data_IF_266252717701
#
_entry.id   IF_266252717701
#
_cell.length_a   1.000
_cell.length_b   1.000
_cell.length_c   1.000
_cell.angle_alpha   90.00
_cell.angle_beta   90.00
_cell.angle_gamma   90.00
#
_symmetry.space_group_name_H-M   'P 1'
#
loop_
_entity.id
_entity.type
_entity.pdbx_description
1 polymer ?
#
# COMPACT_ATOMS: atom_id res chain seq x y z
N UNK A 1 -45.27 -19.67 38.56
CA UNK A 1 -44.10 -19.34 38.64
C UNK A 1 -43.18 -19.46 37.63
N UNK A 2 -42.70 -19.01 36.49
CA UNK A 2 -41.78 -20.05 35.82
C UNK A 2 -40.48 -19.38 35.64
N UNK A 3 -39.37 -20.14 35.60
CA UNK A 3 -38.05 -19.81 36.15
C UNK A 3 -37.52 -19.99 34.72
N UNK A 4 -37.20 -18.14 34.52
CA UNK A 4 -36.16 -17.78 33.32
C UNK A 4 -34.66 -18.03 33.44
N UNK A 5 -34.07 -19.21 33.04
CA UNK A 5 -33.06 -19.81 33.47
C UNK A 5 -31.94 -18.64 32.28
N UNK A 6 -31.60 -17.73 32.02
CA UNK A 6 -30.70 -16.57 31.36
C UNK A 6 -29.53 -17.51 31.02
N UNK A 7 -29.88 -18.68 30.35
CA UNK A 7 -28.28 -19.20 29.22
C UNK A 7 -27.58 -17.99 28.71
N UNK A 8 -26.45 -17.84 30.00
CA UNK A 8 -25.41 -16.77 29.61
C UNK A 8 -24.37 -17.96 28.74
N UNK A 9 -24.57 -17.48 27.40
CA UNK A 9 -23.73 -17.57 26.47
C UNK A 9 -22.01 -17.10 26.89
N UNK A 10 -21.14 -17.92 27.50
CA UNK A 10 -19.69 -17.91 28.06
C UNK A 10 -19.19 -17.83 26.45
N UNK A 11 -18.85 -16.36 25.66
CA UNK A 11 -18.15 -16.55 25.16
C UNK A 11 -16.78 -17.16 25.87
N UNK A 12 -16.07 -18.34 25.59
CA UNK A 12 -14.71 -18.94 26.19
C UNK A 12 -13.74 -17.55 25.35
N UNK A 13 -13.20 -16.73 26.15
CA UNK A 13 -12.77 -15.95 25.80
C UNK A 13 -11.26 -16.57 26.11
N UNK A 14 -10.47 -16.46 24.65
CA UNK A 14 -9.02 -17.17 24.70
C UNK A 14 -7.71 -16.63 25.42
N UNK A 15 -7.02 -17.12 25.84
CA UNK A 15 -6.06 -16.72 26.64
C UNK A 15 -5.73 -15.49 26.05
N UNK A 16 -4.94 -14.42 26.56
CA UNK A 16 -3.98 -13.52 26.02
C UNK A 16 -2.96 -14.21 25.34
N UNK A 17 -2.04 -14.99 25.64
CA UNK A 17 -1.11 -16.15 25.11
C UNK A 17 -1.72 -16.27 23.16
N UNK A 18 -3.00 -16.70 23.42
CA UNK A 18 -3.20 -17.21 21.90
C UNK A 18 -3.70 -16.55 20.91
N UNK A 19 -4.16 -15.05 21.65
CA UNK A 19 -4.98 -14.35 20.79
C UNK A 19 -3.15 -13.01 20.48
N UNK A 20 -2.03 -13.13 21.09
CA UNK A 20 -0.76 -12.78 20.59
C UNK A 20 -0.21 -13.86 19.74
N UNK A 21 -0.33 -14.91 19.83
CA UNK A 21 0.00 -15.95 18.47
C UNK A 21 -0.45 -15.88 17.39
N UNK A 22 -2.35 -15.48 17.46
CA UNK A 22 -2.73 -15.35 16.17
C UNK A 22 -2.61 -14.18 15.71
N UNK A 23 -2.54 -12.78 15.86
CA UNK A 23 -1.86 -11.73 15.81
C UNK A 23 -0.54 -11.57 15.40
N UNK A 24 0.28 -12.60 15.73
CA UNK A 24 1.91 -12.44 14.79
C UNK A 24 1.76 -13.35 13.33
N UNK A 25 0.16 -14.37 13.39
CA UNK A 25 0.35 -15.28 12.59
C UNK A 25 -0.02 -13.89 11.51
N UNK A 26 -1.32 -13.23 11.35
CA UNK A 26 -2.04 -12.33 11.04
C UNK A 26 -1.28 -11.21 10.09
N UNK A 27 -0.12 -10.55 11.26
CA UNK A 27 0.80 -9.65 10.71
C UNK A 27 1.96 -10.42 9.77
N UNK A 28 2.34 -11.21 10.08
CA UNK A 28 2.90 -12.11 9.12
C UNK A 28 2.16 -12.41 7.67
N UNK A 29 0.98 -13.01 7.84
CA UNK A 29 0.15 -13.09 6.51
C UNK A 29 0.41 -11.30 5.61
N UNK A 30 -0.41 -10.45 6.46
CA UNK A 30 0.12 -8.61 5.82
C UNK A 30 1.43 -8.76 5.17
N UNK A 31 2.04 -9.00 5.74
CA UNK A 31 3.75 -8.39 5.34
C UNK A 31 3.83 -9.63 4.20
N UNK A 32 3.83 -10.57 4.36
CA UNK A 32 4.15 -11.92 3.62
C UNK A 32 3.70 -11.42 2.07
N UNK A 33 1.89 -11.21 2.61
CA UNK A 33 1.43 -11.08 0.86
C UNK A 33 1.75 -9.71 0.21
N UNK A 34 2.16 -8.29 1.28
CA UNK A 34 2.82 -7.39 0.78
C UNK A 34 3.89 -7.23 0.21
N UNK A 35 5.18 -8.37 0.48
CA UNK A 35 6.39 -8.45 0.17
C UNK A 35 6.30 -9.14 -1.59
N UNK A 36 5.22 -10.16 -1.71
CA UNK A 36 5.39 -10.93 -3.04
C UNK A 36 4.84 -10.16 -3.72
N UNK A 37 3.82 -9.19 -3.48
CA UNK A 37 3.24 -8.35 -4.13
C UNK A 37 4.21 -7.19 -4.63
N UNK A 38 5.38 -6.70 -3.83
CA UNK A 38 6.46 -5.62 -4.20
C UNK A 38 7.31 -6.63 -5.41
N UNK A 39 7.93 -7.39 -5.08
CA UNK A 39 8.75 -8.46 -5.94
C UNK A 39 7.69 -8.84 -7.48
N UNK A 40 6.35 -8.39 -7.20
CA UNK A 40 5.63 -8.39 -8.64
C UNK A 40 5.75 -7.39 -9.22
N UNK A 41 5.38 -6.14 -8.81
CA UNK A 41 5.74 -4.88 -9.07
C UNK A 41 7.55 -4.72 -9.26
N UNK A 42 8.24 -5.19 -8.62
CA UNK A 42 9.66 -5.02 -8.81
C UNK A 42 9.98 -5.80 -10.53
N UNK A 43 9.70 -6.53 -10.34
CA UNK A 43 9.61 -7.96 -11.86
C UNK A 43 9.11 -7.21 -13.03
N UNK A 44 7.86 -6.98 -12.81
CA UNK A 44 6.95 -5.83 -14.13
C UNK A 44 7.76 -4.91 -14.25
N UNK A 45 7.83 -3.82 -13.46
CA UNK A 45 8.51 -2.59 -13.71
C UNK A 45 9.86 -3.16 -14.55
N UNK A 46 10.76 -3.93 -13.91
CA UNK A 46 12.11 -3.75 -14.80
C UNK A 46 12.27 -4.38 -15.80
N UNK A 47 11.42 -5.78 -16.20
CA UNK A 47 10.85 -6.32 -17.22
C UNK A 47 10.68 -5.47 -18.40
N UNK A 48 9.44 -4.01 -18.25
CA UNK A 48 9.06 -3.76 -19.18
C UNK A 48 9.99 -1.97 -19.33
N UNK A 49 10.77 -1.60 -17.91
CA UNK A 49 11.11 -0.50 -17.60
C UNK A 49 13.35 -0.62 -18.77
N UNK A 50 13.25 -1.71 -18.52
CA UNK A 50 14.92 -1.88 -18.92
C UNK A 50 14.19 -2.81 -20.65
N UNK A 51 13.53 -2.25 -21.04
CA UNK A 51 13.54 -2.76 -22.45
C UNK A 51 12.48 -1.59 -23.25
N UNK A 52 13.65 -1.05 -23.98
CA UNK A 52 13.06 -0.06 -24.69
C UNK A 52 12.18 -0.21 -25.80
N UNK A 53 11.70 -1.53 -26.49
CA UNK A 53 10.20 -2.31 -27.02
C UNK A 53 9.24 -2.70 -26.52
N UNK A 54 9.36 -2.72 -24.73
CA UNK A 54 8.36 -2.71 -24.11
C UNK A 54 7.63 -1.49 -23.59
N UNK A 55 8.74 -0.86 -23.17
CA UNK A 55 8.39 0.38 -22.54
C UNK A 55 7.63 1.66 -23.62
N UNK A 56 8.33 1.13 -24.82
CA UNK A 56 7.49 1.92 -25.90
C UNK A 56 6.26 1.67 -26.74
N UNK A 57 5.66 0.63 -26.24
CA UNK A 57 3.96 0.63 -25.95
C UNK A 57 3.26 1.43 -25.20
N UNK A 58 4.14 2.05 -23.94
CA UNK A 58 3.49 2.85 -23.46
C UNK A 58 4.27 4.49 -23.16
N UNK A 59 5.06 4.64 -23.40
CA UNK A 59 5.51 6.24 -23.33
C UNK A 59 6.39 6.03 -24.88
N UNK A 60 6.84 7.26 -25.53
CA UNK A 60 7.45 8.09 -26.27
C UNK A 60 8.97 7.29 -25.91
N UNK A 61 9.54 6.85 -26.74
CA UNK A 61 11.30 6.63 -26.23
C UNK A 61 12.05 7.58 -25.93
N UNK A 62 11.88 8.82 -26.95
CA UNK A 62 12.64 10.36 -26.55
C UNK A 62 11.97 11.36 -25.35
N UNK A 63 11.21 11.47 -25.12
CA UNK A 63 10.71 12.15 -24.63
C UNK A 63 10.09 11.32 -22.96
N UNK A 64 10.14 10.51 -22.89
CA UNK A 64 9.51 9.45 -21.75
C UNK A 64 8.10 10.08 -21.93
N UNK A 65 7.36 10.85 -22.77
CA UNK A 65 5.74 11.08 -21.80
C UNK A 65 5.12 10.21 -22.40
N UNK A 66 3.99 9.77 -21.71
CA UNK A 66 2.64 8.47 -21.71
C UNK A 66 2.32 8.95 -22.94
N UNK A 67 2.03 7.83 -24.14
CA UNK A 67 0.78 7.92 -24.75
C UNK A 67 -0.14 7.43 -24.30
N UNK A 68 -1.38 7.49 -25.00
CA UNK A 68 -2.63 6.90 -24.23
C UNK A 68 -2.25 5.74 -23.87
N UNK A 69 -2.10 4.13 -23.72
CA UNK A 69 -1.61 3.54 -23.24
C UNK A 69 -0.56 3.88 -21.58
N UNK A 70 0.18 4.34 -21.64
CA UNK A 70 0.95 4.73 -20.82
C UNK A 70 0.05 5.65 -19.83
N UNK A 71 -1.15 6.75 -20.24
CA UNK A 71 -2.16 6.83 -19.46
C UNK A 71 -3.09 6.18 -18.47
N UNK A 72 -3.50 5.04 -19.01
CA UNK A 72 -4.12 4.33 -18.86
C UNK A 72 -3.47 3.34 -17.81
N UNK A 73 -2.41 2.71 -17.87
CA UNK A 73 -1.28 1.99 -16.95
C UNK A 73 -0.89 3.31 -16.28
N UNK A 74 -0.63 4.52 -16.04
CA UNK A 74 -1.05 5.49 -14.88
C UNK A 74 -2.00 5.61 -13.90
N UNK A 75 -3.37 5.55 -14.60
CA UNK A 75 -4.52 5.40 -13.60
C UNK A 75 -5.02 4.38 -13.24
N UNK A 76 -5.08 3.27 -13.79
CA UNK A 76 -5.41 1.62 -14.02
C UNK A 76 -5.16 1.39 -12.02
N UNK A 77 -4.14 1.90 -11.41
CA UNK A 77 -3.83 0.96 -10.16
C UNK A 77 -4.60 2.37 -9.35
N UNK A 78 -5.11 3.45 -9.49
CA UNK A 78 -6.06 4.01 -9.08
C UNK A 78 -7.66 3.39 -9.12
N UNK A 79 -7.90 3.22 -10.44
CA UNK A 79 -9.30 2.57 -10.45
C UNK A 79 -9.78 1.45 -10.12
N UNK A 80 -8.18 0.23 -9.76
CA UNK A 80 -8.15 -0.76 -9.39
C UNK A 80 -8.51 -0.69 -7.96
N UNK A 81 -7.99 0.33 -6.79
CA UNK A 81 -8.17 0.37 -5.76
C UNK A 81 -9.58 0.51 -5.60
N UNK A 82 -10.27 1.35 -5.87
CA UNK A 82 -11.47 1.64 -5.77
C UNK A 82 -12.38 0.31 -5.67
N UNK A 83 -12.26 -0.43 -7.50
CA UNK A 83 -13.36 -1.42 -7.76
C UNK A 83 -12.99 -2.62 -6.48
N UNK A 84 -11.14 -3.06 -6.03
CA UNK A 84 -10.71 -4.16 -5.12
C UNK A 84 -11.84 -3.75 -3.76
N UNK A 85 -11.84 -2.34 -3.01
CA UNK A 85 -12.78 -1.93 -2.20
C UNK A 85 -14.54 -2.22 -2.01
N UNK A 86 -15.13 -1.85 -3.40
CA UNK A 86 -15.82 -2.13 -3.86
C UNK A 86 -16.62 -3.77 -4.08
N UNK A 87 -15.63 -4.77 -4.37
CA UNK A 87 -15.27 -6.29 -4.72
C UNK A 87 -14.93 -6.94 -3.47
N UNK A 88 -14.53 -6.57 -2.39
CA UNK A 88 -14.05 -6.90 -1.75
C UNK A 88 -14.79 -8.12 -0.78
N UNK A 89 -16.32 -7.71 -0.44
CA UNK A 89 -17.48 -8.26 -0.15
C UNK A 89 -17.34 -9.38 -0.57
N UNK A 90 -17.59 -9.28 -2.33
CA UNK A 90 -17.97 -10.34 -3.34
C UNK A 90 -17.15 -11.48 -3.47
N UNK A 91 -15.87 -11.43 -3.10
CA UNK A 91 -14.59 -12.33 -3.61
C UNK A 91 -14.45 -13.04 -2.55
N UNK A 92 -14.11 -14.46 -2.65
CA UNK A 92 -13.24 -15.14 -1.89
C UNK A 92 -11.90 -14.59 -1.52
N UNK A 93 -11.68 -15.01 -0.68
CA UNK A 93 -10.32 -15.02 0.26
C UNK A 93 -9.01 -14.95 -0.57
N UNK A 94 -8.98 -15.94 -1.67
CA UNK A 94 -7.94 -16.78 -2.87
C UNK A 94 -8.41 -15.70 -4.04
N UNK A 95 -9.54 -15.14 -4.62
CA UNK A 95 -10.00 -14.20 -5.51
C UNK A 95 -9.57 -12.63 -5.02
N UNK A 96 -9.50 -12.23 -3.96
CA UNK A 96 -8.82 -10.68 -3.22
C UNK A 96 -7.13 -11.17 -3.50
N UNK A 97 -6.93 -12.29 -2.90
CA UNK A 97 -5.36 -12.45 -3.15
C UNK A 97 -4.76 -11.98 -4.90
N UNK A 98 -5.64 -13.01 -5.18
CA UNK A 98 -5.61 -13.00 -7.53
C UNK A 98 -5.33 -11.37 -7.42
N UNK A 99 -6.75 -10.68 -7.26
CA UNK A 99 -6.87 -9.39 -7.46
C UNK A 99 -5.50 -8.45 -6.92
N UNK A 100 -4.92 -8.49 -5.83
CA UNK A 100 -4.13 -7.56 -4.88
C UNK A 100 -2.92 -8.37 -6.49
N UNK A 101 -2.56 -9.34 -6.32
CA UNK A 101 -1.35 -9.83 -7.54
C UNK A 101 -1.42 -8.95 -8.71
N UNK A 102 -2.55 -8.81 -9.42
CA UNK A 102 -3.01 -8.20 -10.42
C UNK A 102 -2.78 -6.82 -10.07
N UNK A 103 -2.92 -6.40 -9.26
CA UNK A 103 -2.97 -4.59 -9.19
C UNK A 103 -1.54 -4.51 -9.17
N UNK A 104 -0.82 -5.33 -8.15
CA UNK A 104 0.86 -4.90 -7.67
C UNK A 104 1.63 -5.41 -9.72
N UNK A 105 1.09 -6.36 -10.36
CA UNK A 105 1.68 -5.91 -11.50
C UNK A 105 1.00 -4.90 -12.60
N UNK A 106 -0.15 -4.33 -12.48
CA UNK A 106 -0.88 -2.99 -12.81
C UNK A 106 0.27 -2.28 -12.55
N UNK A 107 0.73 -2.15 -11.38
CA UNK A 107 1.38 -0.65 -10.36
C UNK A 107 2.93 -1.28 -10.74
N UNK A 108 3.58 -2.08 -11.25
CA UNK A 108 4.68 -2.69 -11.71
C UNK A 108 4.78 -1.52 -13.09
N UNK A 109 3.72 -1.63 -13.99
CA UNK A 109 3.44 -0.96 -15.35
C UNK A 109 3.39 0.27 -15.14
N UNK A 110 2.57 0.46 -14.24
CA UNK A 110 2.56 1.88 -13.91
C UNK A 110 3.71 2.97 -13.59
N UNK A 111 4.60 2.12 -13.57
CA UNK A 111 5.87 2.55 -12.54
C UNK A 111 7.32 2.11 -13.31
N UNK A 112 7.15 2.02 -14.66
CA UNK A 112 8.16 0.79 -14.75
C UNK A 112 9.15 2.32 -15.48
N UNK A 113 8.78 3.03 -15.90
CA UNK A 113 9.18 4.22 -16.51
C UNK A 113 10.32 4.59 -15.69
N UNK A 114 10.91 4.33 -14.27
CA UNK A 114 11.90 4.83 -13.91
C UNK A 114 13.16 4.08 -13.94
N UNK A 115 12.86 2.83 -14.34
CA UNK A 115 14.00 2.43 -14.74
C UNK A 115 14.44 3.06 -16.03
N UNK A 116 13.90 3.80 -16.83
CA UNK A 116 14.67 4.79 -18.24
C UNK A 116 14.88 6.09 -17.63
N UNK A 117 14.55 6.53 -16.35
CA UNK A 117 14.63 7.94 -15.82
C UNK A 117 15.75 8.38 -15.27
N UNK A 118 16.21 6.83 -14.02
CA UNK A 118 16.62 7.04 -12.98
C UNK A 118 18.17 6.00 -12.90
N UNK A 119 19.20 6.11 -12.44
CA UNK A 119 20.42 5.30 -12.76
C UNK A 119 19.89 3.67 -11.65
N UNK A 120 20.44 2.62 -11.62
CA UNK A 120 19.46 1.74 -11.08
C UNK A 120 20.05 1.16 -10.14
N UNK A 121 21.31 2.01 -9.56
CA UNK A 121 21.91 2.49 -8.25
C UNK A 121 20.98 2.95 -7.35
N UNK A 122 20.50 4.37 -7.72
CA UNK A 122 19.69 5.30 -7.46
C UNK A 122 18.20 4.33 -7.04
N UNK A 123 17.54 3.29 -7.76
CA UNK A 123 16.38 3.17 -7.15
C UNK A 123 17.04 1.39 -6.40
N UNK A 124 17.95 0.87 -6.23
CA UNK A 124 18.33 0.17 -5.49
C UNK A 124 18.37 1.24 -4.16
N UNK A 125 19.12 2.08 -3.35
CA UNK A 125 19.84 2.84 -2.75
C UNK A 125 18.17 3.36 -2.14
N UNK A 126 17.32 3.40 -2.60
CA UNK A 126 16.20 4.40 -2.30
C UNK A 126 15.11 3.03 -2.03
N UNK A 127 15.33 2.01 -2.45
CA UNK A 127 13.97 1.19 -2.14
C UNK A 127 14.69 0.84 -0.70
N UNK A 128 15.80 0.23 -0.52
CA UNK A 128 17.00 0.01 0.89
C UNK A 128 16.16 1.01 1.97
N UNK A 129 16.63 2.60 1.64
CA UNK A 129 15.87 3.22 2.73
C UNK A 129 14.86 3.74 2.70
N UNK A 130 14.04 3.43 1.80
CA UNK A 130 12.53 2.81 2.07
C UNK A 130 12.28 2.26 2.96
N UNK A 131 12.73 0.87 2.41
CA UNK A 131 12.89 -0.41 3.62
C UNK A 131 13.06 0.00 4.55
N UNK A 132 14.32 0.65 5.28
CA UNK A 132 14.59 1.22 6.83
C UNK A 132 13.23 1.55 7.12
N UNK A 133 13.10 3.06 6.57
CA UNK A 133 12.07 3.30 7.06
C UNK A 133 10.63 3.24 7.41
N UNK A 134 10.28 2.35 6.25
CA UNK A 134 9.01 1.54 6.44
C UNK A 134 8.70 0.32 7.82
N UNK A 135 10.05 0.05 7.83
CA UNK A 135 9.77 -1.46 8.95
C UNK A 135 9.82 -0.16 10.11
N UNK A 136 10.70 0.73 10.83
CA UNK A 136 10.98 1.29 11.48
C UNK A 136 9.34 2.15 11.74
N UNK A 137 9.27 2.78 10.88
CA UNK A 137 7.38 3.53 11.41
C UNK A 137 6.26 2.40 11.16
N UNK A 138 6.50 0.97 10.91
CA UNK A 138 5.20 0.17 10.83
C UNK A 138 5.59 -0.66 12.40
N UNK A 139 6.91 -0.83 12.80
CA UNK A 139 7.21 -1.50 13.92
C UNK A 139 6.64 -0.41 15.22
N UNK A 140 7.11 0.91 15.17
CA UNK A 140 6.56 2.08 15.69
C UNK A 140 5.05 1.72 15.78
N UNK A 141 4.37 1.65 14.74
CA UNK A 141 2.88 1.32 14.76
C UNK A 141 2.53 0.32 15.61
N UNK A 142 3.07 -0.78 15.29
CA UNK A 142 3.08 -2.40 16.49
C UNK A 142 2.78 -2.38 17.46
N UNK A 143 3.95 -1.38 18.06
CA UNK A 143 4.45 -1.11 19.14
C UNK A 143 4.07 -0.30 20.21
N UNK A 144 3.63 0.76 19.72
CA UNK A 144 2.94 2.00 20.18
C UNK A 144 1.84 1.83 21.21
N UNK A 145 1.96 2.57 22.44
CA UNK A 145 0.57 2.28 23.12
C UNK A 145 -0.13 3.87 23.26
N UNK A 146 0.33 4.82 22.19
CA UNK A 146 -0.67 6.03 22.14
C UNK A 146 -1.63 4.97 21.18
N UNK A 147 -2.79 5.38 20.89
CA UNK A 147 -3.97 5.86 20.33
C UNK A 147 -3.89 6.80 19.32
N UNK A 148 -3.31 6.57 18.05
CA UNK A 148 -3.38 7.12 17.19
C UNK A 148 -4.14 7.12 15.55
N UNK A 149 -5.85 6.45 16.43
CA UNK A 149 -7.09 6.29 15.44
C UNK A 149 -7.12 7.50 15.00
N UNK A 150 -7.41 8.73 15.65
CA UNK A 150 -7.61 10.10 15.11
C UNK A 150 -6.90 10.59 14.23
N UNK A 151 -5.65 10.20 13.95
CA UNK A 151 -5.22 10.85 12.44
C UNK A 151 -5.42 10.07 11.23
N UNK A 152 -6.17 8.88 11.09
CA UNK A 152 -6.96 8.56 9.47
C UNK A 152 -7.72 9.51 8.92
N UNK A 153 -8.25 10.91 9.18
CA UNK A 153 -9.31 11.52 8.72
C UNK A 153 -8.18 12.39 8.08
N UNK A 154 -8.03 12.70 9.23
CA UNK A 154 -6.49 14.22 9.03
C UNK A 154 -5.84 13.24 7.17
N UNK A 155 -5.10 12.36 7.91
CA UNK A 155 -4.15 11.78 6.63
C UNK A 155 -5.07 11.52 5.21
N UNK A 156 -5.98 10.76 5.64
CA UNK A 156 -6.72 11.00 4.47
C UNK A 156 -6.88 12.13 3.16
N UNK A 157 -7.55 13.20 4.28
CA UNK A 157 -8.00 14.53 3.79
C UNK A 157 -6.38 14.81 2.92
N UNK A 158 -4.92 14.55 3.66
CA UNK A 158 -3.95 15.25 3.10
C UNK A 158 -3.90 14.26 1.84
N UNK A 159 -3.77 12.62 1.93
CA UNK A 159 -3.88 12.18 0.08
C UNK A 159 -4.52 12.61 -0.55
N UNK A 160 -5.99 13.04 -0.12
CA UNK A 160 -6.57 13.85 -1.24
C UNK A 160 -6.10 14.93 -1.84
N UNK A 161 -5.98 15.90 -0.60
CA UNK A 161 -5.09 17.30 -1.28
C UNK A 161 -3.83 16.69 -1.89
N UNK A 162 -3.26 15.93 -2.05
CA UNK A 162 -1.93 15.34 -2.56
C UNK A 162 -2.41 15.34 -4.04
N UNK A 163 -3.43 14.15 -4.42
CA UNK A 163 -4.05 13.97 -5.62
C UNK A 163 -4.55 15.23 -6.57
N UNK A 164 -5.18 15.92 -5.62
CA UNK A 164 -5.49 17.54 -6.20
C UNK A 164 -4.98 18.41 -6.95
N UNK A 165 -3.62 18.09 -5.83
CA UNK A 165 -1.93 19.35 -6.13
C UNK A 165 -1.54 18.64 -7.45
N UNK A 166 -1.21 17.25 -7.72
CA UNK A 166 -0.83 16.63 -8.44
C UNK A 166 -1.20 17.10 -10.15
N UNK A 167 -3.07 16.48 -9.99
CA UNK A 167 -3.62 16.78 -11.14
C UNK A 167 -3.13 18.90 -11.46
N UNK A 168 -3.30 19.26 -10.64
CA UNK A 168 -3.37 20.81 -10.81
C UNK A 168 -1.59 20.63 -11.47
N UNK A 169 -0.97 19.99 -10.93
CA UNK A 169 0.58 20.30 -11.06
C UNK A 169 1.23 20.08 -12.23
N UNK A 170 0.52 18.85 -13.21
CA UNK A 170 0.48 18.56 -14.32
C UNK A 170 0.23 19.86 -15.53
N UNK A 171 -0.76 20.74 -15.26
CA UNK A 171 -0.92 21.95 -16.30
C UNK A 171 -0.15 23.45 -15.91
N UNK A 172 0.61 23.25 -14.71
CA UNK A 172 1.15 24.69 -14.07
C UNK A 172 3.15 23.63 -14.60
N UNK A 173 2.98 22.55 -14.48
CA UNK A 173 4.40 22.02 -15.08
C UNK A 173 5.28 22.95 -13.95
N UNK A 174 5.13 23.33 -12.49
CA UNK A 174 6.27 23.93 -11.57
C UNK A 174 7.00 22.89 -10.86
N UNK A 175 8.32 22.76 -11.46
CA UNK A 175 9.23 22.19 -10.07
C UNK A 175 9.41 22.12 -8.94
N UNK A 176 8.63 23.45 -8.27
CA UNK A 176 8.56 23.99 -6.81
C UNK A 176 7.37 23.34 -6.10
N UNK A 177 6.60 23.21 -7.08
CA UNK A 177 5.51 22.67 -6.53
C UNK A 177 5.85 20.69 -6.24
N UNK A 178 6.20 20.90 -7.55
CA UNK A 178 6.66 18.93 -7.29
C UNK A 178 7.57 18.81 -6.31
N UNK A 179 8.46 19.67 -6.00
CA UNK A 179 9.46 19.38 -4.91
C UNK A 179 8.78 19.44 -3.61
N UNK A 180 7.55 20.38 -3.03
CA UNK A 180 6.69 20.88 -1.72
C UNK A 180 6.07 19.45 -1.85
N UNK A 181 5.27 19.14 -2.77
CA UNK A 181 4.35 18.08 -2.68
C UNK A 181 4.90 16.76 -2.62
N UNK A 182 6.27 16.55 -3.16
CA UNK A 182 6.82 14.78 -2.87
C UNK A 182 7.33 15.43 -0.82
N UNK A 183 7.62 16.39 -0.51
CA UNK A 183 8.44 16.15 0.92
C UNK A 183 6.92 16.41 1.96
N UNK A 184 5.28 16.97 1.59
CA UNK A 184 4.06 16.73 2.27
C UNK A 184 4.20 15.05 1.84
N UNK A 185 4.18 14.53 0.87
CA UNK A 185 3.32 13.28 0.70
C UNK A 185 4.51 12.16 1.46
N UNK A 186 5.74 12.33 1.29
CA UNK A 186 6.67 11.93 2.27
C UNK A 186 5.89 11.72 3.54
N UNK A 187 5.72 12.59 4.03
CA UNK A 187 5.69 12.50 5.41
C UNK A 187 4.09 11.92 5.98
N UNK A 188 2.78 12.43 5.28
CA UNK A 188 1.60 12.11 5.09
C UNK A 188 2.05 10.51 4.94
N UNK A 189 2.29 9.38 3.58
CA UNK A 189 2.28 8.12 3.59
C UNK A 189 3.48 7.53 4.91
N UNK A 190 4.51 8.31 5.33
CA UNK A 190 5.25 7.76 6.38
C UNK A 190 3.95 7.97 7.60
N UNK A 191 3.25 8.91 7.93
CA UNK A 191 2.12 8.98 9.04
C UNK A 191 1.42 7.72 8.64
N UNK A 192 0.93 7.53 7.55
CA UNK A 192 0.05 6.32 7.16
C UNK A 192 0.38 4.91 7.47
N UNK A 193 1.94 4.77 7.26
CA UNK A 193 2.37 3.10 7.65
C UNK A 193 2.09 3.21 8.92
N UNK A 194 2.19 4.15 9.21
CA UNK A 194 2.41 3.78 11.10
C UNK A 194 0.97 3.75 11.86
N UNK A 195 -0.12 4.40 11.30
CA UNK A 195 -1.68 4.20 11.47
C UNK A 195 -1.87 3.34 10.84
N UNK A 196 -2.03 2.82 9.43
CA UNK A 196 -2.49 1.20 9.14
C UNK A 196 -1.97 0.05 9.79
N UNK A 197 -0.75 0.14 10.31
CA UNK A 197 -0.04 -0.49 10.79
C UNK A 197 -0.40 -0.89 12.20
N UNK A 198 -1.02 0.07 13.15
CA UNK A 198 -1.44 -0.19 14.06
C UNK A 198 -3.64 -0.49 13.90
N UNK A 199 -3.80 0.30 12.86
CA UNK A 199 -5.62 -0.10 12.67
C UNK A 199 -5.21 -1.49 12.36
N UNK A 200 -4.62 -2.52 11.41
CA UNK A 200 -4.88 -3.67 11.14
C UNK A 200 -4.65 -4.57 12.82
N UNK A 201 -3.58 -4.18 13.26
CA UNK A 201 -3.33 -4.62 14.25
C UNK A 201 -4.59 -4.99 15.85
N UNK A 202 -5.73 -3.53 15.55
CA UNK A 202 -6.51 -3.22 16.29
C UNK A 202 -7.78 -4.19 15.79
N UNK A 203 -7.60 -4.10 13.97
CA UNK A 203 -9.15 -4.78 13.73
C UNK A 203 -9.28 -6.07 13.90
N UNK A 204 -7.51 -6.66 13.66
CA UNK A 204 -7.18 -7.91 14.10
C UNK A 204 -7.99 -8.20 15.84
N UNK A 205 -7.26 -7.72 16.72
CA UNK A 205 -7.97 -7.63 18.36
C UNK A 205 -9.25 -7.68 18.48
N UNK A 206 -10.23 -6.43 17.67
CA UNK A 206 -11.14 -6.59 17.57
C UNK A 206 -12.49 -7.56 17.36
N UNK A 207 -12.03 -8.25 16.19
CA UNK A 207 -12.73 -8.96 15.16
C UNK A 207 -12.44 -10.71 15.50
N UNK A 208 -11.26 -10.83 15.98
CA UNK A 208 -10.63 -12.47 15.35
C UNK A 208 -11.11 -13.20 16.53
N UNK A 209 -12.32 -12.70 17.73
CA UNK A 209 -13.61 -14.00 18.14
C UNK A 209 -14.60 -13.67 17.14
N UNK A 210 -15.06 -13.17 16.87
CA UNK A 210 -16.26 -12.73 16.45
C UNK A 210 -16.85 -13.26 14.83
N UNK A 211 -15.19 -13.22 13.71
CA UNK A 211 -15.21 -13.04 12.65
C UNK A 211 -14.61 -14.98 11.97
N UNK A 212 -15.29 -15.04 11.13
CA UNK A 212 -14.92 -16.73 9.97
C UNK A 212 -13.19 -16.60 9.93
N UNK A 213 -12.48 -17.49 9.65
CA UNK A 213 -10.74 -17.37 8.85
C UNK A 213 -10.94 -16.82 7.07
N UNK A 214 -11.97 -16.51 7.03
CA UNK A 214 -12.43 -15.81 5.47
C UNK A 214 -12.46 -14.83 5.40
N UNK A 215 -13.26 -14.06 6.58
CA UNK A 215 -13.10 -12.68 7.12
C UNK A 215 -11.54 -12.15 7.25
N UNK A 216 -10.93 -13.17 7.94
CA UNK A 216 -9.25 -12.67 8.43
C UNK A 216 -8.39 -12.41 7.62
N UNK A 217 -8.94 -13.53 6.47
CA UNK A 217 -7.61 -13.65 5.37
C UNK A 217 -7.95 -12.44 4.61
N UNK A 218 -9.33 -12.16 4.00
CA UNK A 218 -9.59 -11.07 3.21
C UNK A 218 -8.82 -9.20 3.91
N UNK A 219 -9.20 -9.09 5.66
CA UNK A 219 -8.77 -8.09 6.07
C UNK A 219 -6.98 -8.27 6.25
N UNK A 220 -6.56 -9.63 5.77
CA UNK A 220 -4.67 -9.48 5.96
C UNK A 220 -4.31 -8.58 4.56
N UNK A 221 -5.10 -8.95 3.74
CA UNK A 221 -4.82 -8.96 1.74
C UNK A 221 -5.17 -7.65 2.41
N UNK A 222 -6.69 -6.85 2.47
CA UNK A 222 -6.79 -5.56 2.40
C UNK A 222 -5.62 -4.73 3.31
N UNK A 223 -5.15 -5.21 4.57
CA UNK A 223 -4.17 -4.54 5.39
C UNK A 223 -3.12 -4.84 4.67
N UNK A 224 -2.56 -5.79 3.85
CA UNK A 224 -1.70 -6.00 2.94
C UNK A 224 -1.47 -5.09 1.41
N UNK A 225 -2.74 -4.66 1.22
CA UNK A 225 -2.49 -3.46 0.01
C UNK A 225 -2.41 -2.05 0.53
N UNK A 226 -2.96 -2.19 1.51
CA UNK A 226 -2.52 -0.65 2.30
C UNK A 226 -1.07 -0.48 2.78
N UNK A 227 -0.70 -1.01 3.46
CA UNK A 227 0.67 -1.31 3.75
C UNK A 227 1.50 -0.94 2.27
N UNK A 228 1.07 -1.87 1.30
CA UNK A 228 2.08 -1.99 0.01
C UNK A 228 1.99 -0.17 -0.66
N UNK A 229 0.56 0.23 -0.37
CA UNK A 229 0.55 1.26 -1.27
C UNK A 229 1.39 2.29 -0.62
N UNK A 230 1.54 2.44 0.52
CA UNK A 230 2.15 3.36 1.04
C UNK A 230 3.73 3.43 1.37
N UNK A 231 4.05 2.60 1.31
CA UNK A 231 5.69 2.00 0.64
C UNK A 231 5.69 2.16 -0.74
N UNK A 232 4.98 2.36 -1.92
CA UNK A 232 5.25 2.46 -3.11
C UNK A 232 5.60 4.19 -3.06
N UNK A 233 4.47 4.69 -2.56
CA UNK A 233 4.47 6.01 -2.39
C UNK A 233 5.52 6.78 -1.86
N UNK A 234 6.03 6.77 -0.48
CA UNK A 234 6.93 6.63 0.28
C UNK A 234 8.56 6.49 -0.91
N UNK A 235 8.40 5.32 -1.36
CA UNK A 235 9.57 4.75 -2.18
C UNK A 235 9.57 5.98 -3.66
N UNK A 236 8.57 6.18 -4.24
CA UNK A 236 8.45 7.13 -5.15
C UNK A 236 8.58 8.93 -4.89
N UNK A 237 8.37 9.02 -3.70
CA UNK A 237 8.97 10.62 -2.97
C UNK A 237 10.02 10.58 -2.82
N UNK A 238 10.69 9.25 -2.17
CA UNK A 238 11.91 9.32 -2.30
C UNK A 238 12.82 9.43 -3.25
N UNK A 239 12.89 8.65 -4.50
CA UNK A 239 13.22 8.81 -5.40
C UNK A 239 13.42 10.12 -6.34
N UNK A 240 12.28 10.85 -6.65
CA UNK A 240 12.65 12.10 -6.46
C UNK A 240 13.19 13.07 -5.96
N UNK A 241 13.76 12.80 -4.51
CA UNK A 241 14.76 13.16 -3.43
C UNK A 241 16.28 12.50 -3.87
N UNK A 242 16.45 11.72 -3.95
CA UNK A 242 17.61 10.97 -3.75
C UNK A 242 18.17 10.48 -5.01
N UNK A 243 17.28 10.14 -6.36
CA UNK A 243 17.49 9.72 -7.60
C UNK A 243 18.37 10.18 -8.38
N UNK A 244 19.40 9.79 -8.83
CA UNK A 244 20.33 10.84 -9.92
C UNK A 244 19.18 10.15 -11.12
N UNK A 245 19.24 11.16 -11.89
CA UNK A 245 18.64 10.99 -13.30
C UNK A 245 19.58 10.55 -14.04
N UNK A 246 19.28 10.02 -15.09
CA UNK A 246 20.34 9.45 -16.56
C UNK A 246 20.38 10.28 -17.58
#
# INVERSE_FOLDING_TARGET
MADYQTVRTQGVAQPPAAIDEGLRAHMSKVYGTMSVGMLVTAGVSWAVGTSPALLSIFRDPVTLSPNILGWIAMFAPLIMVFAFGAAINRLSAAGAQTFFYVFAAVMGLSIAWIFAAFTGLSIAQTFLVTSIAFASLSLWGYTTKKDISGWGSFLIMGVVGLIVESIINIFLGSPAIAFAVSIIGLLIFAALTAYDTQRIKNEYVQHSHAMDQEWLDKSAIMGALSLYINFINMFMFLLQFLGNRE
#
